data_IF_474285624148
#
_entry.id   IF_474285624148
#
_cell.length_a   1.000
_cell.length_b   1.000
_cell.length_c   1.000
_cell.angle_alpha   90.00
_cell.angle_beta   90.00
_cell.angle_gamma   90.00
#
_symmetry.space_group_name_H-M   'P 1'
#
loop_
_entity.id
_entity.type
_entity.pdbx_description
1 polymer ?
#
# COMPACT_ATOMS: atom_id res chain seq x y z
N UNK A 1 -31.71 28.11 38.36
CA UNK A 1 -30.60 27.67 37.44
C UNK A 1 -30.17 28.54 36.15
N UNK A 2 -29.53 29.48 35.54
CA UNK A 2 -29.51 30.31 34.76
C UNK A 2 -28.95 29.78 33.84
N UNK A 3 -29.98 29.40 32.54
CA UNK A 3 -29.41 28.97 31.68
C UNK A 3 -29.42 29.95 30.52
N UNK A 4 -27.36 30.08 30.55
CA UNK A 4 -26.96 31.20 29.88
C UNK A 4 -27.57 31.41 28.22
N UNK A 5 -27.35 32.30 27.58
CA UNK A 5 -28.01 32.69 26.28
C UNK A 5 -27.79 31.91 25.22
N UNK A 6 -28.64 32.01 23.90
CA UNK A 6 -28.44 30.75 22.87
C UNK A 6 -26.72 30.46 22.53
N UNK A 7 -25.96 31.33 22.60
CA UNK A 7 -24.14 31.31 22.46
C UNK A 7 -23.25 30.59 23.54
N UNK A 8 -24.44 30.13 24.97
CA UNK A 8 -23.71 29.73 26.22
C UNK A 8 -22.77 28.75 25.61
N UNK A 9 -22.10 28.27 26.00
CA UNK A 9 -21.24 26.78 26.38
C UNK A 9 -21.61 25.74 26.71
N UNK A 10 -23.16 26.21 27.70
CA UNK A 10 -24.01 24.95 28.00
C UNK A 10 -24.62 24.70 27.01
N UNK A 11 -25.44 25.47 26.17
CA UNK A 11 -26.38 25.43 25.13
C UNK A 11 -25.75 24.96 23.65
N UNK A 12 -24.21 25.01 23.65
CA UNK A 12 -23.59 24.42 22.42
C UNK A 12 -23.17 22.78 23.26
N UNK A 13 -23.02 22.96 23.90
CA UNK A 13 -22.53 21.27 24.30
C UNK A 13 -23.92 20.41 24.29
N UNK A 14 -24.74 20.60 24.89
CA UNK A 14 -26.44 20.45 24.47
C UNK A 14 -26.60 20.35 23.33
N UNK A 15 -26.83 21.39 22.33
CA UNK A 15 -26.63 20.79 20.96
C UNK A 15 -25.56 20.19 20.57
N UNK A 16 -24.58 19.81 20.53
CA UNK A 16 -23.79 19.24 19.99
C UNK A 16 -24.03 17.38 20.47
N UNK A 17 -24.55 17.30 21.75
CA UNK A 17 -24.59 16.56 22.50
C UNK A 17 -25.88 15.66 21.83
N UNK A 18 -27.23 16.54 21.32
CA UNK A 18 -28.10 16.56 21.13
C UNK A 18 -27.96 15.76 19.58
N UNK A 19 -27.70 16.39 18.70
CA UNK A 19 -27.11 16.26 17.21
C UNK A 19 -25.79 14.64 17.36
N UNK A 20 -25.03 14.69 18.06
CA UNK A 20 -24.68 12.97 18.28
C UNK A 20 -25.39 11.85 18.68
N UNK A 21 -26.23 12.12 19.33
CA UNK A 21 -27.63 10.86 19.59
C UNK A 21 -28.62 11.23 18.54
N UNK A 22 -28.47 12.11 17.65
CA UNK A 22 -29.24 11.64 16.57
C UNK A 22 -28.36 10.53 15.42
N UNK A 23 -28.71 9.92 14.92
CA UNK A 23 -28.24 8.69 14.64
C UNK A 23 -28.59 8.72 13.12
N UNK A 24 -29.44 8.99 12.50
CA UNK A 24 -29.93 9.60 11.07
C UNK A 24 -28.96 10.47 10.45
N UNK A 25 -28.05 11.03 11.58
CA UNK A 25 -26.95 12.27 10.98
C UNK A 25 -25.73 11.52 10.99
N UNK A 26 -25.94 10.81 11.42
CA UNK A 26 -24.47 9.77 11.41
C UNK A 26 -23.44 10.14 10.19
N UNK A 27 -22.04 9.83 10.53
CA UNK A 27 -21.13 9.54 8.86
C UNK A 27 -21.65 8.56 8.06
N UNK A 28 -21.45 7.80 9.05
CA UNK A 28 -22.83 6.26 8.43
C UNK A 28 -23.32 6.15 7.67
N UNK A 29 -25.07 6.49 7.95
CA UNK A 29 -26.07 7.27 7.69
C UNK A 29 -26.05 8.11 6.08
N UNK A 30 -24.74 9.33 6.32
CA UNK A 30 -24.63 9.62 5.48
C UNK A 30 -23.88 9.16 4.37
N UNK A 31 -23.16 8.23 4.46
CA UNK A 31 -22.74 7.54 3.11
C UNK A 31 -23.78 6.14 2.98
N UNK A 32 -24.61 5.80 3.95
CA UNK A 32 -25.41 4.93 3.23
C UNK A 32 -26.68 5.79 2.12
N UNK A 33 -27.27 6.82 2.32
CA UNK A 33 -28.03 7.25 1.86
C UNK A 33 -27.31 8.29 0.95
N UNK A 34 -25.96 7.65 0.00
CA UNK A 34 -25.68 8.45 -0.82
C UNK A 34 -25.81 7.48 -2.02
N UNK A 35 -26.44 8.38 -3.64
CA UNK A 35 -26.71 7.55 -4.24
C UNK A 35 -26.33 5.81 -4.80
N UNK A 36 -27.17 5.51 -5.30
CA UNK A 36 -26.36 3.99 -6.31
C UNK A 36 -25.04 4.73 -7.43
N UNK A 37 -25.74 5.78 -7.99
CA UNK A 37 -24.94 6.44 -9.21
C UNK A 37 -23.94 7.07 -8.60
N UNK A 38 -23.55 7.84 -7.78
CA UNK A 38 -22.33 8.09 -7.02
C UNK A 38 -21.12 6.65 -6.24
N UNK A 39 -21.71 5.94 -6.12
CA UNK A 39 -20.97 4.93 -5.49
C UNK A 39 -20.70 4.23 -6.58
N UNK A 40 -21.29 3.92 -7.84
CA UNK A 40 -20.90 3.84 -9.29
C UNK A 40 -19.75 4.65 -9.60
N UNK A 41 -20.10 5.82 -9.89
CA UNK A 41 -19.00 6.71 -10.55
C UNK A 41 -17.34 6.87 -9.70
N UNK A 42 -17.78 6.75 -8.30
CA UNK A 42 -16.20 6.50 -7.51
C UNK A 42 -15.59 5.32 -7.73
N UNK A 43 -16.44 3.92 -7.82
CA UNK A 43 -16.04 2.77 -8.19
C UNK A 43 -14.98 2.65 -9.52
N UNK A 44 -15.50 3.53 -10.50
CA UNK A 44 -15.15 3.61 -11.86
C UNK A 44 -13.70 4.42 -11.89
N UNK A 45 -14.04 5.24 -11.03
CA UNK A 45 -12.15 5.97 -11.05
C UNK A 45 -11.56 5.55 -10.36
N UNK A 46 -12.04 4.83 -8.74
CA UNK A 46 -10.88 4.21 -8.64
C UNK A 46 -10.47 2.64 -9.33
N UNK A 47 -11.43 2.22 -10.11
CA UNK A 47 -10.85 1.27 -11.30
C UNK A 47 -9.81 1.95 -12.07
N UNK A 48 -10.06 2.91 -12.14
CA UNK A 48 -9.37 4.08 -13.41
C UNK A 48 -7.93 4.04 -13.19
N UNK A 49 -7.79 4.37 -11.89
CA UNK A 49 -6.60 4.63 -10.60
C UNK A 49 -5.70 3.16 -10.62
N UNK A 50 -6.66 2.20 -10.48
CA UNK A 50 -5.79 1.03 -10.03
C UNK A 50 -5.27 0.60 -11.22
N UNK A 51 -5.71 0.55 -12.21
CA UNK A 51 -5.61 0.24 -13.79
C UNK A 51 -4.05 0.62 -14.11
N UNK A 52 -4.45 2.20 -13.90
CA UNK A 52 -2.77 3.04 -14.46
C UNK A 52 -1.84 2.14 -13.32
N UNK A 53 -1.93 2.73 -11.92
CA UNK A 53 -0.89 2.11 -10.92
C UNK A 53 -0.47 0.61 -11.31
N UNK A 54 -1.36 -0.42 -11.75
CA UNK A 54 -0.88 -1.55 -12.27
C UNK A 54 0.13 -1.97 -13.71
N UNK A 55 -0.68 -0.82 -14.63
CA UNK A 55 0.63 -0.67 -15.65
C UNK A 55 1.81 -0.62 -15.13
N UNK A 56 1.61 0.69 -14.14
CA UNK A 56 3.28 0.97 -13.76
C UNK A 56 3.92 0.46 -13.28
N UNK A 57 3.25 -0.16 -12.28
CA UNK A 57 3.95 -1.83 -11.64
C UNK A 57 4.83 -2.66 -12.25
N UNK A 58 3.97 -2.80 -13.65
CA UNK A 58 4.32 -3.76 -14.24
C UNK A 58 5.38 -4.01 -15.03
N UNK A 59 5.44 -2.41 -15.35
CA UNK A 59 6.91 -1.74 -16.55
C UNK A 59 7.35 -1.69 -15.20
N UNK A 60 7.76 -1.41 -14.59
CA UNK A 60 8.82 -0.96 -12.98
C UNK A 60 9.09 0.69 -13.41
N UNK A 61 7.83 1.13 -14.02
CA UNK A 61 8.01 2.75 -14.27
C UNK A 61 8.02 3.92 -12.89
N UNK A 62 8.57 4.75 -13.00
CA UNK A 62 8.12 5.99 -11.60
C UNK A 62 6.65 6.20 -11.74
N UNK A 63 5.98 6.34 -10.73
CA UNK A 63 4.74 6.97 -10.77
C UNK A 63 4.72 8.50 -10.76
N UNK A 64 5.94 9.42 -10.34
CA UNK A 64 6.48 10.44 -9.96
C UNK A 64 6.99 10.96 -11.18
N UNK A 65 6.81 12.40 -11.80
CA UNK A 65 8.16 13.28 -12.10
C UNK A 65 8.18 14.14 -11.42
N UNK A 66 9.51 15.08 -10.70
CA UNK A 66 9.75 15.64 -9.85
C UNK A 66 8.98 17.37 -9.22
N UNK A 67 7.73 17.32 -10.26
CA UNK A 67 6.95 18.75 -9.63
C UNK A 67 5.49 18.62 -9.95
N UNK A 68 4.57 18.23 -8.94
CA UNK A 68 3.15 18.66 -9.46
C UNK A 68 2.62 20.18 -9.28
N UNK A 69 3.03 20.84 -9.71
CA UNK A 69 2.46 22.31 -10.04
C UNK A 69 1.08 22.09 -11.30
N UNK A 70 0.35 22.55 -11.22
CA UNK A 70 -0.61 22.38 -12.16
C UNK A 70 -0.28 23.01 -13.69
N UNK A 71 0.74 23.96 -13.25
CA UNK A 71 1.60 23.99 -15.32
C UNK A 71 2.49 23.60 -15.54
N UNK A 72 2.80 22.19 -15.12
CA UNK A 72 3.99 21.20 -15.26
C UNK A 72 3.23 20.90 -16.89
N UNK A 73 4.01 20.87 -17.94
CA UNK A 73 4.18 20.58 -18.93
C UNK A 73 3.90 18.63 -19.00
N UNK A 74 4.61 18.36 -17.95
CA UNK A 74 4.76 17.11 -17.48
C UNK A 74 4.39 16.57 -16.01
N UNK A 75 2.83 16.39 -15.55
CA UNK A 75 2.33 16.32 -14.51
C UNK A 75 2.23 14.95 -13.86
N UNK A 76 3.69 14.47 -13.94
CA UNK A 76 3.91 12.54 -13.55
C UNK A 76 3.06 11.83 -14.52
N UNK A 77 4.18 10.40 -14.55
CA UNK A 77 3.58 9.36 -15.12
C UNK A 77 2.11 9.22 -14.90
N UNK A 78 1.61 8.50 -13.67
CA UNK A 78 0.37 8.48 -13.58
C UNK A 78 -1.13 9.57 -14.25
N UNK A 79 -0.21 10.58 -13.64
CA UNK A 79 -1.68 11.69 -14.53
C UNK A 79 -1.49 11.87 -15.62
N UNK A 80 -0.32 11.52 -16.47
CA UNK A 80 -0.31 11.46 -17.96
C UNK A 80 -1.54 10.35 -18.45
N UNK A 81 -0.64 9.09 -18.07
CA UNK A 81 -1.37 7.77 -18.12
C UNK A 81 -3.05 7.79 -17.70
N UNK A 82 -3.48 8.18 -17.00
CA UNK A 82 -4.72 8.32 -16.07
C UNK A 82 -5.67 9.62 -17.23
N UNK A 83 -4.84 10.47 -17.56
CA UNK A 83 -5.33 11.37 -18.82
C UNK A 83 -5.92 10.80 -20.14
N UNK A 84 -4.61 9.77 -20.15
CA UNK A 84 -4.41 9.08 -21.53
C UNK A 84 -5.91 8.29 -22.12
N UNK A 85 -5.66 7.33 -20.54
CA UNK A 85 -6.68 6.35 -20.15
C UNK A 85 -8.10 6.88 -20.60
N UNK A 86 -8.71 7.84 -20.13
CA UNK A 86 -9.89 8.53 -19.85
C UNK A 86 -10.68 8.69 -21.05
N UNK A 87 -9.77 9.58 -21.68
CA UNK A 87 -9.45 9.79 -23.34
C UNK A 87 -10.10 8.60 -24.14
N UNK A 88 -9.83 7.40 -23.65
CA UNK A 88 -9.88 5.98 -24.27
C UNK A 88 -11.38 5.82 -24.08
N UNK A 89 -11.85 5.72 -22.81
CA UNK A 89 -13.11 5.05 -22.57
C UNK A 89 -14.08 6.09 -22.16
N UNK A 90 -14.59 6.36 -23.02
CA UNK A 90 -16.10 7.36 -22.94
C UNK A 90 -16.94 7.06 -21.09
N UNK A 91 -17.03 6.07 -20.79
CA UNK A 91 -17.73 6.07 -19.31
C UNK A 91 -16.70 6.17 -18.23
N UNK A 92 -15.61 6.85 -18.09
CA UNK A 92 -14.29 6.99 -17.62
C UNK A 92 -14.29 8.57 -17.68
N UNK A 93 -14.17 9.00 -19.14
CA UNK A 93 -13.85 10.57 -19.53
C UNK A 93 -14.58 11.67 -18.85
N UNK A 94 -15.73 11.39 -18.28
CA UNK A 94 -16.59 12.66 -18.04
C UNK A 94 -16.13 12.14 -16.09
N UNK A 95 -15.63 10.94 -16.03
CA UNK A 95 -15.55 10.94 -14.49
C UNK A 95 -14.26 11.13 -13.67
N UNK A 96 -13.22 11.38 -14.19
CA UNK A 96 -12.09 11.76 -13.56
C UNK A 96 -11.30 13.10 -13.28
N UNK A 97 -9.93 13.09 -12.89
CA UNK A 97 -9.58 14.20 -13.23
C UNK A 97 -10.22 15.69 -12.93
N UNK A 98 -10.41 17.03 -13.70
CA UNK A 98 -11.20 18.01 -13.76
C UNK A 98 -12.92 18.00 -13.11
N UNK A 99 -12.90 16.90 -13.61
CA UNK A 99 -14.34 16.66 -14.21
C UNK A 99 -15.16 16.09 -12.51
N UNK A 100 -14.04 15.11 -12.00
CA UNK A 100 -14.27 14.34 -10.80
C UNK A 100 -14.90 15.77 -9.57
N UNK A 101 -15.68 15.52 -8.47
CA UNK A 101 -16.42 16.02 -8.08
C UNK A 101 -15.57 16.73 -6.56
N UNK A 102 -15.14 17.93 -6.33
CA UNK A 102 -14.95 18.05 -5.13
C UNK A 102 -13.26 17.23 -5.40
N UNK A 103 -13.26 16.78 -3.83
CA UNK A 103 -11.70 16.08 -3.67
C UNK A 103 -12.09 14.85 -4.01
N UNK A 104 -12.46 14.29 -4.89
CA UNK A 104 -12.99 12.93 -5.70
C UNK A 104 -12.37 12.44 -6.66
N UNK A 105 -11.05 13.20 -6.76
CA UNK A 105 -10.32 13.04 -8.07
C UNK A 105 -9.35 11.48 -8.19
N UNK A 106 -9.06 10.85 -6.95
CA UNK A 106 -8.85 9.88 -6.13
C UNK A 106 -7.01 9.85 -7.51
N UNK A 107 -6.30 11.03 -7.08
CA UNK A 107 -5.17 11.51 -7.99
C UNK A 107 -4.27 11.87 -6.63
N UNK A 108 -4.98 12.52 -5.78
CA UNK A 108 -3.81 12.22 -4.33
C UNK A 108 -2.58 11.95 -3.81
N UNK A 109 -1.52 12.20 -3.51
CA UNK A 109 -0.40 11.45 -3.57
C UNK A 109 -0.52 10.37 -2.58
N UNK A 110 -1.78 10.97 -1.22
CA UNK A 110 -2.13 9.58 -0.41
C UNK A 110 -2.63 8.28 -0.86
N UNK A 111 -4.00 8.36 -1.53
CA UNK A 111 -4.77 7.69 -2.31
C UNK A 111 -3.69 6.51 -3.07
N UNK A 112 -2.68 7.24 -4.00
CA UNK A 112 -1.86 6.56 -4.87
C UNK A 112 -0.69 5.47 -3.86
N UNK A 113 -0.28 5.91 -2.74
CA UNK A 113 0.41 5.47 -1.63
C UNK A 113 -0.48 3.84 -0.62
N UNK A 114 -2.08 4.69 -0.80
CA UNK A 114 -2.90 3.39 -0.63
C UNK A 114 -3.06 2.12 -1.30
N UNK A 115 -3.26 2.20 -2.72
CA UNK A 115 -3.35 1.70 -3.38
C UNK A 115 -2.52 1.00 -3.84
N UNK A 116 -0.94 1.79 -3.93
CA UNK A 116 0.40 1.02 -4.01
C UNK A 116 0.77 0.05 -2.74
N UNK A 117 0.04 0.38 -1.38
CA UNK A 117 0.26 -0.74 -0.33
C UNK A 117 -0.99 -1.59 -0.46
N UNK A 118 -1.73 -1.54 -1.31
CA UNK A 118 -2.97 -2.95 -1.65
C UNK A 118 -2.14 -3.44 -2.66
N UNK A 119 -1.92 -3.38 -4.06
CA UNK A 119 -1.20 -3.91 -4.87
C UNK A 119 0.24 -5.04 -4.32
N UNK A 120 0.76 -4.00 -3.52
CA UNK A 120 1.72 -5.00 -2.66
C UNK A 120 1.36 -5.85 -1.75
N UNK A 121 0.04 -5.70 -1.07
CA UNK A 121 -0.37 -6.99 -0.16
C UNK A 121 -0.63 -8.02 -0.58
N UNK A 122 -1.69 -7.71 -2.08
CA UNK A 122 -2.77 -8.37 -3.03
C UNK A 122 -0.64 -9.29 -3.77
N UNK A 123 0.02 -8.45 -4.25
CA UNK A 123 0.93 -9.70 -4.53
C UNK A 123 1.64 -10.84 -3.99
N UNK A 124 1.77 -10.08 -2.67
CA UNK A 124 2.48 -11.03 -1.41
C UNK A 124 1.68 -12.17 -1.22
N UNK A 125 0.41 -11.60 -0.92
CA UNK A 125 -0.59 -13.18 -0.81
C UNK A 125 -1.00 -14.05 -1.84
N UNK A 126 -0.71 -13.72 -2.92
CA UNK A 126 -0.68 -14.41 -3.93
C UNK A 126 0.39 -15.09 -4.00
N UNK A 127 2.07 -14.56 -3.93
CA UNK A 127 3.20 -15.01 -3.37
C UNK A 127 3.10 -16.66 -2.44
N UNK A 128 2.44 -16.21 -1.23
CA UNK A 128 1.92 -17.05 -0.01
C UNK A 128 1.09 -18.04 -0.57
N UNK A 129 -0.02 -17.79 -1.27
CA UNK A 129 -1.19 -18.98 -1.91
C UNK A 129 -0.28 -19.96 -3.01
N UNK A 130 0.47 -19.17 -3.65
CA UNK A 130 1.36 -19.94 -4.38
C UNK A 130 2.25 -21.26 -3.79
N UNK A 131 3.34 -20.59 -2.53
CA UNK A 131 4.07 -21.00 -1.84
C UNK A 131 3.01 -22.10 -1.13
N UNK A 132 1.77 -22.36 -0.82
CA UNK A 132 1.05 -23.48 -0.04
C UNK A 132 1.53 -24.09 1.22
N UNK A 133 2.57 -23.49 1.56
CA UNK A 133 2.64 -23.62 3.37
C UNK A 133 3.84 -24.54 3.11
N UNK A 134 4.55 -24.72 1.80
CA UNK A 134 5.24 -25.83 1.71
C UNK A 134 6.43 -25.29 1.93
N UNK A 135 7.82 -25.94 1.98
CA UNK A 135 9.24 -25.46 2.01
C UNK A 135 9.86 -24.86 1.01
N UNK A 136 10.18 -23.54 1.88
CA UNK A 136 11.59 -22.51 0.39
C UNK A 136 12.63 -22.18 1.27
N UNK A 137 14.04 -21.74 0.93
CA UNK A 137 15.10 -21.20 0.94
C UNK A 137 15.08 -19.40 0.86
N UNK A 138 15.87 -19.16 1.50
CA UNK A 138 15.76 -17.79 1.72
C UNK A 138 16.78 -17.00 1.51
N UNK A 139 16.59 -15.90 0.63
CA UNK A 139 17.86 -15.18 -0.17
C UNK A 139 17.42 -13.52 0.37
N UNK A 140 18.33 -13.35 1.24
CA UNK A 140 18.38 -11.93 1.67
C UNK A 140 19.77 -11.29 1.38
N UNK A 141 19.20 -9.79 0.73
CA UNK A 141 20.76 -8.91 0.33
C UNK A 141 20.56 -8.06 1.29
N UNK A 142 22.05 -7.69 1.20
CA UNK A 142 22.04 -6.31 2.33
C UNK A 142 22.52 -4.91 1.05
N UNK A 143 21.56 -3.46 1.56
CA UNK A 143 22.19 -2.72 1.01
C UNK A 143 21.97 -1.70 1.35
N UNK A 144 22.64 -0.28 1.10
CA UNK A 144 21.73 0.61 1.54
C UNK A 144 21.19 1.84 0.72
N UNK A 145 19.91 2.39 1.06
CA UNK A 145 19.35 3.18 0.52
C UNK A 145 19.95 4.75 -0.03
N UNK A 146 19.35 5.55 -1.07
CA UNK A 146 20.13 6.82 -1.67
C UNK A 146 20.06 7.83 -0.57
N UNK A 147 19.04 7.20 0.84
CA UNK A 147 20.10 8.47 2.28
C UNK A 147 21.29 7.60 3.38
N UNK A 148 21.53 6.34 2.43
CA UNK A 148 22.98 5.79 3.18
C UNK A 148 21.73 5.33 4.58
N UNK A 149 20.90 4.99 4.31
CA UNK A 149 20.15 3.98 5.19
C UNK A 149 19.87 2.43 5.03
N UNK A 150 20.44 1.85 5.89
CA UNK A 150 20.90 0.01 5.80
C UNK A 150 19.24 -0.67 5.57
N UNK A 151 19.36 -1.76 4.23
CA UNK A 151 18.36 -2.29 4.67
C UNK A 151 18.45 -3.91 3.76
N UNK A 152 17.60 -4.60 3.61
CA UNK A 152 17.55 -5.76 3.30
C UNK A 152 16.35 -6.01 2.16
N UNK A 153 16.70 -6.37 1.02
CA UNK A 153 15.68 -7.21 0.57
C UNK A 153 15.64 -8.76 0.87
N UNK A 154 14.48 -8.81 0.34
CA UNK A 154 13.95 -11.05 1.20
C UNK A 154 13.53 -11.05 0.07
N UNK A 155 13.81 -12.34 -0.49
CA UNK A 155 13.09 -12.94 -1.45
C UNK A 155 12.98 -14.63 -0.97
N UNK A 156 11.98 -15.26 -1.56
CA UNK A 156 11.69 -16.57 -1.20
C UNK A 156 12.13 -17.44 -3.05
N UNK A 157 12.58 -18.41 -2.34
CA UNK A 157 13.08 -19.53 -3.55
C UNK A 157 12.24 -20.88 -3.37
N UNK A 158 11.22 -21.73 -3.96
CA UNK A 158 10.40 -22.46 -3.73
C UNK A 158 10.12 -22.96 -4.74
N UNK A 159 9.44 -24.24 -4.78
CA UNK A 159 8.65 -25.44 -6.21
C UNK A 159 7.46 -24.75 -6.18
N UNK A 160 7.10 -23.89 -7.52
CA UNK A 160 5.63 -23.93 -7.71
C UNK A 160 4.76 -25.16 -7.58
N UNK A 161 3.45 -24.68 -7.40
CA UNK A 161 2.49 -25.79 -7.81
C UNK A 161 2.22 -26.59 -8.99
N UNK A 162 3.42 -26.42 -10.06
CA UNK A 162 3.75 -26.69 -11.72
C UNK A 162 4.66 -27.70 -11.31
N UNK A 163 5.54 -28.17 -10.39
CA UNK A 163 6.98 -28.78 -10.22
C UNK A 163 8.12 -27.47 -10.60
N UNK A 164 8.16 -26.02 -10.88
CA UNK A 164 8.79 -25.39 -11.00
C UNK A 164 10.23 -24.58 -10.00
N UNK A 165 11.02 -24.70 -10.33
CA UNK A 165 11.78 -23.82 -9.38
C UNK A 165 11.32 -22.05 -9.59
N UNK A 166 10.39 -21.36 -8.61
CA UNK A 166 10.37 -19.97 -8.50
C UNK A 166 11.23 -19.16 -7.84
N UNK A 167 11.58 -17.98 -8.14
CA UNK A 167 12.06 -17.14 -6.93
C UNK A 167 11.18 -15.69 -7.22
N UNK A 168 10.96 -15.53 -5.70
CA UNK A 168 9.74 -14.36 -5.97
C UNK A 168 10.32 -13.21 -4.35
N UNK A 169 10.46 -12.27 -5.10
CA UNK A 169 10.77 -11.18 -4.32
C UNK A 169 9.30 -10.83 -3.45
N UNK A 170 9.85 -10.69 -2.08
CA UNK A 170 8.64 -10.28 -1.28
C UNK A 170 8.48 -9.14 -0.19
N UNK A 171 9.89 -8.33 -0.11
CA UNK A 171 9.65 -6.95 0.13
C UNK A 171 11.12 -6.70 0.44
N UNK A 172 11.52 -5.34 0.83
CA UNK A 172 12.27 -4.47 1.49
C UNK A 172 12.06 -4.41 2.63
N UNK A 173 13.01 -4.55 3.81
CA UNK A 173 13.08 -4.14 5.48
C UNK A 173 14.10 -3.15 5.55
N UNK A 174 13.84 -1.92 6.23
CA UNK A 174 14.76 -0.98 6.29
C UNK A 174 15.74 -1.74 7.72
N UNK A 175 16.90 -2.00 8.21
CA UNK A 175 17.29 -1.84 9.51
C UNK A 175 17.82 -0.70 9.78
N UNK A 176 17.77 -0.63 10.92
CA UNK A 176 18.58 0.23 12.02
C UNK A 176 19.90 0.20 12.25
N UNK A 177 20.59 -1.25 11.91
CA UNK A 177 22.22 -1.38 12.02
C UNK A 177 22.23 -2.54 11.02
N UNK A 178 23.55 -3.28 10.69
CA UNK A 178 24.02 -4.44 10.28
C UNK A 178 24.33 -5.42 11.15
N UNK A 179 23.96 -5.28 12.18
CA UNK A 179 24.50 -6.12 13.60
C UNK A 179 23.25 -7.53 13.15
N UNK A 180 23.85 -9.09 13.57
CA UNK A 180 23.76 -10.08 13.00
C UNK A 180 22.27 -10.45 13.92
N UNK A 181 22.24 -10.20 15.03
CA UNK A 181 21.06 -9.72 15.70
C UNK A 181 19.98 -9.02 15.08
N UNK A 182 20.13 -7.91 15.05
CA UNK A 182 19.00 -7.53 14.08
C UNK A 182 18.88 -7.31 12.80
N UNK A 183 19.28 -7.68 11.69
CA UNK A 183 19.05 -8.37 10.78
C UNK A 183 18.39 -9.41 11.40
N UNK A 184 18.65 -10.76 11.81
CA UNK A 184 17.74 -11.81 12.19
C UNK A 184 16.42 -11.55 12.74
N UNK A 185 16.38 -10.53 13.54
CA UNK A 185 15.21 -10.07 14.10
C UNK A 185 14.11 -9.28 12.89
N UNK A 186 15.05 -8.46 11.85
CA UNK A 186 14.05 -7.84 10.98
C UNK A 186 13.48 -8.95 10.31
N UNK A 187 14.39 -10.41 9.72
CA UNK A 187 13.62 -10.96 9.33
C UNK A 187 12.94 -12.04 9.74
N UNK A 188 12.75 -12.43 10.65
CA UNK A 188 12.00 -13.08 11.58
C UNK A 188 10.68 -12.23 11.84
N UNK A 189 10.85 -10.86 12.24
CA UNK A 189 9.71 -9.96 12.38
C UNK A 189 8.89 -9.93 10.82
N UNK A 190 9.53 -9.56 9.59
CA UNK A 190 8.66 -9.67 8.32
C UNK A 190 8.13 -10.74 8.19
N UNK A 191 8.90 -12.34 8.19
CA UNK A 191 8.02 -12.96 7.80
C UNK A 191 7.07 -13.64 8.63
N UNK A 192 6.95 -13.29 9.61
CA UNK A 192 5.60 -13.26 10.80
C UNK A 192 4.58 -12.74 10.36
N UNK A 193 4.69 -11.63 9.77
CA UNK A 193 3.97 -10.43 9.08
C UNK A 193 2.79 -11.48 7.74
N UNK A 194 3.69 -11.93 7.23
CA UNK A 194 3.17 -12.95 6.41
C UNK A 194 3.26 -14.03 6.36
N UNK A 195 2.89 -14.50 7.37
CA UNK A 195 2.52 -15.89 7.96
C UNK A 195 3.15 -16.79 7.95
N UNK A 196 4.70 -16.41 7.64
CA UNK A 196 5.72 -17.49 7.34
C UNK A 196 6.59 -17.60 8.81
N UNK A 197 7.09 -18.89 8.93
CA UNK A 197 8.16 -19.03 9.81
C UNK A 197 9.43 -19.82 9.53
N UNK A 198 10.41 -19.49 9.91
CA UNK A 198 11.54 -20.11 9.70
C UNK A 198 11.36 -21.87 9.84
N UNK A 199 10.59 -22.21 10.30
CA UNK A 199 10.67 -24.02 10.49
C UNK A 199 10.88 -24.26 8.79
N UNK A 200 9.65 -23.80 7.91
CA UNK A 200 9.54 -24.29 6.95
C UNK A 200 10.95 -23.97 5.87
N UNK A 201 11.90 -23.31 6.18
CA UNK A 201 13.53 -22.13 5.85
C UNK A 201 13.88 -23.74 5.31
N UNK A 202 14.69 -24.50 4.28
CA UNK A 202 14.85 -25.79 3.85
C UNK A 202 16.64 -25.06 3.45
N UNK A 203 16.71 -23.52 3.20
CA UNK A 203 17.87 -23.29 2.63
C UNK A 203 17.94 -21.66 3.16
N UNK A 204 19.14 -21.27 2.76
CA UNK A 204 19.61 -20.05 3.51
C UNK A 204 20.64 -19.25 2.34
N UNK A 205 20.56 -18.45 1.94
CA UNK A 205 21.52 -17.26 1.19
C UNK A 205 21.51 -15.67 1.58
N UNK A 206 22.91 -15.54 2.43
CA UNK A 206 23.40 -13.89 2.55
C UNK A 206 24.33 -13.87 2.04
N UNK A 207 24.37 -12.45 1.13
CA UNK A 207 25.42 -11.54 1.06
C UNK A 207 26.56 -11.52 1.89
N UNK A 208 26.25 -10.77 3.23
CA UNK A 208 26.73 -10.68 4.16
C UNK A 208 27.20 -11.98 5.30
N UNK A 209 27.61 -13.12 4.12
CA UNK A 209 27.68 -14.36 5.32
C UNK A 209 28.49 -14.13 6.39
N UNK A 210 29.47 -13.57 6.29
CA UNK A 210 30.22 -13.10 7.59
C UNK A 210 29.50 -12.81 8.88
N UNK A 211 28.89 -12.24 9.01
CA UNK A 211 27.67 -11.35 9.94
C UNK A 211 27.12 -12.51 11.03
N UNK A 212 26.24 -12.93 9.46
CA UNK A 212 25.05 -14.30 10.08
C UNK A 212 25.96 -15.19 10.29
N UNK A 213 27.37 -15.42 10.45
CA UNK A 213 27.39 -16.64 11.14
C UNK A 213 27.68 -17.18 12.39
N UNK A 214 28.36 -15.18 13.06
CA UNK A 214 29.13 -14.39 14.07
C UNK A 214 27.76 -14.78 15.79
N UNK A 215 26.40 -15.08 15.27
CA UNK A 215 25.75 -14.49 16.35
C UNK A 215 24.46 -15.68 16.08
N UNK A 216 25.03 -17.12 16.99
CA UNK A 216 24.49 -18.19 16.97
C UNK A 216 23.77 -19.10 16.20
N UNK A 217 23.82 -19.97 16.13
CA UNK A 217 23.59 -21.27 15.09
C UNK A 217 21.97 -20.73 15.07
N UNK A 218 21.40 -20.57 13.72
CA UNK A 218 20.78 -20.84 13.07
C UNK A 218 20.00 -22.20 13.03
N UNK A 219 18.69 -22.22 13.19
CA UNK A 219 18.10 -23.84 13.15
C UNK A 219 18.61 -24.49 12.48
#
# INVERSE_FOLDING_TARGET
>A
MHIGGLSSIHNQAKKKCEDLMQQKQSIQNAFDRQSTQTKLEHRLRLKASIEVVTLLLNQGLAFRWHRKDESSLNKGKFLEILKWYAKRCDKICDLVLEKAPKNDKLTSHKIQKDIITACKLETIKAIIEDLNGDNFALLVDESCDISRKEQMAIVLCYVDRMGSMVVRFIGIVHVRDTGSLYLKEAIVNYLAQHSLSLSYVRGQCYDGASKYARGSKWP
#
